data_IF_346703730455
#
_entry.id   IF_346703730455
#
_cell.length_a   1.000
_cell.length_b   1.000
_cell.length_c   1.000
_cell.angle_alpha   90.00
_cell.angle_beta   90.00
_cell.angle_gamma   90.00
#
_symmetry.space_group_name_H-M   'P 1'
#
loop_
_entity.id
_entity.type
_entity.pdbx_description
1 polymer ?
#
# COMPACT_ATOMS: atom_id res chain seq x y z
N UNK A 1 42.42 13.66 74.53
CA UNK A 1 42.88 14.10 73.08
C UNK A 1 42.13 13.60 72.26
N UNK A 2 41.37 13.19 71.39
CA UNK A 2 40.48 14.98 70.88
C UNK A 2 39.66 14.62 69.79
N UNK A 3 38.61 14.86 69.57
CA UNK A 3 37.65 15.36 68.23
C UNK A 3 37.19 14.14 67.41
N UNK A 4 36.24 13.49 67.17
CA UNK A 4 34.99 13.50 66.19
C UNK A 4 35.44 14.44 64.87
N UNK A 5 34.63 13.65 63.93
CA UNK A 5 33.73 14.08 62.73
C UNK A 5 33.54 12.81 61.86
N UNK A 6 32.18 13.07 62.00
CA UNK A 6 31.53 12.10 60.67
C UNK A 6 31.48 12.30 59.26
N UNK A 7 31.20 11.57 58.46
CA UNK A 7 30.18 11.28 57.41
C UNK A 7 29.87 10.47 56.63
N UNK A 8 28.77 10.26 56.67
CA UNK A 8 28.01 9.30 55.56
C UNK A 8 26.86 10.27 54.76
N UNK A 9 26.63 10.11 53.48
CA UNK A 9 26.41 9.14 53.03
C UNK A 9 26.43 8.98 50.89
N UNK A 10 26.52 7.90 50.22
CA UNK A 10 25.31 8.21 49.37
C UNK A 10 25.34 6.80 48.70
N UNK A 11 23.95 6.13 48.79
CA UNK A 11 23.15 5.06 47.67
C UNK A 11 23.24 5.44 46.34
N UNK A 12 23.38 4.46 45.77
CA UNK A 12 23.27 4.46 43.73
C UNK A 12 22.92 2.66 43.77
N UNK A 13 22.07 2.56 43.69
CA UNK A 13 20.76 1.28 43.10
C UNK A 13 21.70 0.82 41.88
N UNK A 14 21.80 -0.11 41.43
CA UNK A 14 21.93 -0.80 40.44
C UNK A 14 20.63 -0.98 39.42
N UNK A 15 20.44 -0.01 38.57
CA UNK A 15 19.27 -0.28 37.80
C UNK A 15 19.21 -1.08 37.08
N UNK A 16 18.30 -2.18 37.47
CA UNK A 16 17.85 -2.92 36.03
C UNK A 16 17.96 -2.54 34.99
N UNK A 17 18.59 -2.05 33.74
CA UNK A 17 17.71 -1.50 32.73
C UNK A 17 16.89 -3.11 31.55
N UNK A 18 15.69 -2.75 32.15
CA UNK A 18 14.76 -3.82 31.04
C UNK A 18 15.04 -2.76 29.99
N UNK A 19 15.09 -2.98 28.70
CA UNK A 19 14.95 -2.77 27.71
C UNK A 19 13.56 -1.94 27.42
N UNK A 20 12.81 -0.62 27.87
CA UNK A 20 12.13 -0.28 27.43
C UNK A 20 11.76 -0.35 25.52
N UNK A 21 11.13 -1.37 25.09
CA UNK A 21 10.43 -1.27 23.93
C UNK A 21 10.49 0.23 22.95
N UNK A 22 10.92 -0.25 21.91
CA UNK A 22 11.19 0.19 20.76
C UNK A 22 9.67 0.99 20.90
N UNK A 23 8.68 1.74 21.34
CA UNK A 23 7.35 1.84 20.58
C UNK A 23 7.24 1.92 18.90
N UNK A 24 7.43 1.47 18.48
CA UNK A 24 6.72 1.20 17.43
C UNK A 24 5.31 2.53 17.00
N UNK A 25 5.13 3.07 16.66
CA UNK A 25 4.22 4.03 16.82
C UNK A 25 3.17 3.47 15.65
N UNK A 26 2.51 2.54 16.27
CA UNK A 26 1.10 1.50 15.82
C UNK A 26 0.17 2.63 15.33
N UNK A 27 0.61 2.64 13.68
CA UNK A 27 -0.87 3.32 12.94
C UNK A 27 -2.30 3.11 13.55
N UNK A 28 -2.71 3.46 14.45
CA UNK A 28 -4.21 3.04 14.32
C UNK A 28 -5.23 3.24 12.89
N UNK A 29 -5.88 2.63 12.42
CA UNK A 29 -6.96 3.02 11.53
C UNK A 29 -7.32 4.13 11.60
N UNK A 30 -7.92 4.83 12.51
CA UNK A 30 -8.17 6.26 12.94
C UNK A 30 -7.51 7.39 11.75
N UNK A 31 -5.93 7.05 11.93
CA UNK A 31 -5.57 8.23 11.13
C UNK A 31 -5.45 8.19 9.79
N UNK A 32 -5.60 6.97 8.73
CA UNK A 32 -6.17 6.64 7.94
C UNK A 32 -7.78 7.97 7.47
N UNK A 33 -8.86 7.33 8.48
CA UNK A 33 -9.83 8.53 8.13
C UNK A 33 -10.14 9.46 8.72
N UNK A 34 -9.28 10.07 9.45
CA UNK A 34 -8.57 11.55 9.72
C UNK A 34 -8.76 12.39 9.04
N UNK A 35 -9.37 13.62 8.65
CA UNK A 35 -9.57 14.64 7.49
C UNK A 35 -7.62 15.16 8.47
N UNK A 36 -6.93 14.83 9.11
CA UNK A 36 -5.77 15.23 9.25
C UNK A 36 -4.49 14.44 8.51
N UNK A 37 -4.82 13.39 7.97
CA UNK A 37 -4.22 12.54 6.88
C UNK A 37 -5.06 12.93 5.82
N UNK A 38 -3.71 13.04 4.44
CA UNK A 38 -4.15 13.00 3.37
C UNK A 38 -5.56 11.97 2.51
N UNK A 39 -6.57 12.53 1.83
CA UNK A 39 -7.27 11.52 1.49
C UNK A 39 -6.67 10.04 0.82
N UNK A 40 -7.27 8.62 0.98
CA UNK A 40 -6.43 7.94 0.52
C UNK A 40 -5.99 7.74 -0.74
N UNK A 41 -6.74 8.74 -1.70
CA UNK A 41 -6.11 8.79 -2.85
C UNK A 41 -4.56 10.00 -3.01
N UNK A 42 -4.61 10.30 -2.42
CA UNK A 42 -3.10 11.43 -2.30
C UNK A 42 -2.16 10.74 -1.53
N UNK A 43 -2.95 9.76 -0.32
CA UNK A 43 -1.54 8.51 -0.12
C UNK A 43 -1.01 8.00 -1.03
N UNK A 44 -1.97 7.32 -1.95
CA UNK A 44 -1.59 6.38 -3.56
C UNK A 44 -0.80 7.16 -4.32
N UNK A 45 -1.06 8.17 -4.49
CA UNK A 45 -0.66 8.92 -5.54
C UNK A 45 0.54 9.60 -5.21
N UNK A 46 1.14 9.55 -3.67
CA UNK A 46 2.95 9.31 -3.38
C UNK A 46 3.33 8.31 -4.35
N UNK A 47 4.66 8.79 -4.76
CA UNK A 47 6.01 7.85 -4.62
C UNK A 47 5.86 6.05 -3.96
N UNK A 48 5.99 5.28 -4.89
CA UNK A 48 5.44 3.58 -3.95
C UNK A 48 7.01 3.88 -3.18
N UNK A 49 8.37 4.36 -3.69
CA UNK A 49 9.18 4.60 -2.12
C UNK A 49 8.97 5.40 -1.23
N UNK A 50 8.21 6.25 -1.45
CA UNK A 50 7.90 7.59 -0.19
C UNK A 50 7.63 7.07 1.18
N UNK A 51 8.18 7.22 2.37
CA UNK A 51 8.21 7.30 3.86
C UNK A 51 6.77 6.15 4.31
N UNK A 52 5.37 6.90 3.47
CA UNK A 52 4.08 7.12 3.86
C UNK A 52 3.63 6.01 3.29
N UNK A 53 4.05 5.66 2.13
CA UNK A 53 3.82 4.38 1.67
C UNK A 53 4.14 3.07 2.03
N UNK A 54 5.30 3.06 2.35
CA UNK A 54 6.04 2.28 3.23
C UNK A 54 5.60 1.91 4.45
N UNK A 55 5.13 2.87 5.41
CA UNK A 55 4.42 3.00 6.34
C UNK A 55 2.77 2.15 6.24
N UNK A 56 2.24 2.59 4.95
CA UNK A 56 1.23 1.95 4.62
C UNK A 56 1.26 0.59 4.42
N UNK A 57 2.24 0.13 3.71
CA UNK A 57 2.44 -1.31 3.62
C UNK A 57 2.80 -2.13 4.62
N UNK A 58 3.67 -1.36 5.54
CA UNK A 58 3.42 -1.78 6.57
C UNK A 58 2.45 -2.11 7.32
N UNK A 59 1.51 -1.09 7.56
CA UNK A 59 0.58 -1.50 8.75
C UNK A 59 -0.47 -2.68 7.65
N UNK A 60 -1.34 -2.15 6.36
CA UNK A 60 -1.40 -3.60 6.32
C UNK A 60 -0.57 -4.88 6.17
N UNK A 61 0.34 -5.08 6.63
CA UNK A 61 1.14 -6.38 6.55
C UNK A 61 1.20 -7.00 8.50
N UNK A 62 0.49 -5.83 9.24
CA UNK A 62 0.87 -6.08 10.65
C UNK A 62 -0.75 -5.96 11.66
N UNK A 63 -1.31 -4.73 10.84
CA UNK A 63 -3.43 -5.15 11.25
C UNK A 63 -3.89 -6.01 10.78
N UNK A 64 -4.77 -7.16 11.40
CA UNK A 64 -5.81 -8.03 11.23
C UNK A 64 -6.97 -8.15 10.58
N UNK A 65 -6.96 -6.60 10.57
CA UNK A 65 -8.23 -6.19 9.99
C UNK A 65 -7.96 -6.00 8.24
N UNK A 66 -6.76 -5.27 8.18
CA UNK A 66 -6.17 -5.13 6.67
C UNK A 66 -5.76 -6.67 6.27
N UNK A 67 -5.27 -7.38 7.15
CA UNK A 67 -4.88 -8.31 5.57
C UNK A 67 -6.06 -9.35 5.50
N UNK A 68 -7.16 -9.56 6.80
CA UNK A 68 -8.55 -10.69 6.26
C UNK A 68 -8.95 -9.63 5.10
N UNK A 69 -8.95 -7.90 4.82
CA UNK A 69 -9.14 -7.41 3.30
C UNK A 69 -8.42 -7.08 2.60
N UNK A 70 -7.67 -8.16 2.66
CA UNK A 70 -6.24 -8.34 1.72
C UNK A 70 -5.41 -6.72 0.90
N UNK A 71 -5.32 -5.91 1.92
CA UNK A 71 -5.03 -4.56 1.61
C UNK A 71 -4.06 -4.40 0.82
N UNK A 72 -2.89 -5.27 1.54
CA UNK A 72 -1.63 -5.57 0.89
C UNK A 72 -1.52 -5.67 -0.26
N UNK A 73 -2.59 -6.89 -0.80
CA UNK A 73 -2.43 -7.26 -2.35
C UNK A 73 -2.65 -5.85 -2.91
N UNK A 74 -3.90 -5.31 -2.77
CA UNK A 74 -4.44 -3.97 -3.74
C UNK A 74 -3.65 -2.76 -3.64
N UNK A 75 -3.04 -2.34 -2.29
CA UNK A 75 -1.73 -1.40 -2.88
C UNK A 75 -0.38 -1.97 -3.93
N UNK A 76 -0.19 -3.52 -3.79
CA UNK A 76 0.89 -3.70 -4.86
C UNK A 76 0.47 -4.25 -6.21
N UNK A 77 -0.94 -4.43 -6.05
CA UNK A 77 -1.65 -4.28 -7.35
C UNK A 77 -1.45 -2.79 -8.26
N UNK A 78 -2.17 -1.70 -6.95
CA UNK A 78 -1.53 -0.40 -7.90
C UNK A 78 -0.35 0.26 -7.86
N UNK A 79 0.41 -0.40 -7.04
CA UNK A 79 1.81 -0.05 -7.58
C UNK A 79 2.62 -0.48 -8.62
N UNK A 80 2.18 -1.69 -9.36
CA UNK A 80 2.47 -2.57 -10.53
C UNK A 80 1.49 -1.92 -11.75
N UNK A 81 0.31 -1.24 -11.13
CA UNK A 81 -0.53 -0.69 -12.66
C UNK A 81 -0.07 0.96 -12.86
N UNK A 82 1.14 1.64 -11.80
CA UNK A 82 1.31 2.97 -11.88
C UNK A 82 2.92 2.59 -12.64
N UNK A 83 3.75 1.67 -11.91
CA UNK A 83 4.74 1.04 -12.65
C UNK A 83 4.77 1.03 -14.39
N UNK A 84 4.03 -0.11 -14.41
CA UNK A 84 3.72 -0.39 -15.83
C UNK A 84 3.23 0.77 -17.15
N UNK A 85 2.06 1.14 -16.06
CA UNK A 85 1.95 2.59 -17.11
C UNK A 85 2.96 3.44 -17.76
N UNK A 86 3.67 3.83 -16.31
CA UNK A 86 4.95 4.56 -16.86
C UNK A 86 6.13 3.88 -17.67
N UNK A 87 6.24 2.87 -17.60
CA UNK A 87 6.74 1.87 -18.77
C UNK A 87 6.42 2.28 -19.98
N UNK A 88 5.47 2.26 -20.38
CA UNK A 88 4.80 2.78 -21.40
C UNK A 88 4.55 4.17 -22.20
N UNK A 89 3.97 5.31 -21.01
CA UNK A 89 4.35 6.63 -21.20
C UNK A 89 5.80 7.03 -21.62
N UNK A 90 6.48 6.16 -21.51
CA UNK A 90 7.91 6.19 -21.66
C UNK A 90 8.17 5.88 -23.28
N UNK A 91 7.89 4.42 -23.44
CA UNK A 91 8.15 3.47 -24.81
C UNK A 91 7.58 4.49 -25.84
N UNK A 92 6.20 5.48 -25.59
CA UNK A 92 5.33 6.51 -26.59
C UNK A 92 6.44 7.49 -27.10
N UNK A 93 7.45 8.14 -25.63
CA UNK A 93 7.62 9.30 -26.02
C UNK A 93 9.04 9.03 -26.49
N UNK A 94 10.06 7.80 -26.54
CA UNK A 94 11.20 7.59 -27.04
C UNK A 94 10.65 7.10 -28.31
N UNK A 95 10.07 7.58 -29.31
CA UNK A 95 10.22 7.35 -30.38
C UNK A 95 9.92 5.98 -31.38
N UNK A 96 9.38 5.35 -30.09
CA UNK A 96 9.29 4.12 -30.71
C UNK A 96 8.22 3.69 -31.41
N UNK A 97 8.21 2.53 -32.49
CA UNK A 97 6.82 2.82 -33.34
C UNK A 97 5.62 2.95 -32.41
N UNK A 98 4.41 3.12 -32.90
CA UNK A 98 3.13 3.06 -32.21
C UNK A 98 2.99 1.47 -31.95
N UNK A 99 3.13 0.77 -32.68
CA UNK A 99 2.87 -0.63 -32.84
C UNK A 99 3.87 -1.37 -31.58
N UNK A 100 5.20 -0.50 -31.56
CA UNK A 100 6.30 -1.35 -30.41
C UNK A 100 5.06 -0.65 -29.17
N UNK A 101 5.26 0.38 -28.81
CA UNK A 101 4.40 0.96 -27.99
C UNK A 101 2.91 0.59 -27.68
N UNK A 102 2.16 -0.64 -28.60
CA UNK A 102 1.23 -1.04 -28.03
C UNK A 102 1.22 -2.26 -27.56
N UNK A 103 2.44 -2.71 -28.21
CA UNK A 103 2.88 -4.36 -27.81
C UNK A 103 3.36 -4.46 -26.33
N UNK A 104 3.78 -3.46 -26.06
CA UNK A 104 4.33 -3.27 -24.42
C UNK A 104 3.16 -2.79 -23.67
N UNK A 105 1.99 -2.20 -24.49
CA UNK A 105 1.24 -1.96 -23.15
C UNK A 105 0.09 -3.01 -22.90
N UNK A 106 0.17 -4.01 -23.91
CA UNK A 106 -0.56 -5.14 -24.04
C UNK A 106 -0.12 -6.24 -23.36
N UNK A 107 1.03 -6.28 -23.16
CA UNK A 107 2.32 -7.70 -22.24
C UNK A 107 2.21 -7.09 -21.26
N UNK A 108 2.35 -5.86 -20.43
CA UNK A 108 1.67 -5.12 -19.62
C UNK A 108 0.24 -5.45 -18.47
N UNK A 109 -0.43 -4.75 -19.77
CA UNK A 109 -2.08 -5.27 -19.13
C UNK A 109 -2.20 -6.57 -18.74
N UNK A 110 -2.09 -7.32 -19.62
CA UNK A 110 -1.95 -9.10 -19.45
C UNK A 110 -1.06 -9.61 -18.07
N UNK A 111 0.44 -8.79 -18.04
CA UNK A 111 0.51 -9.34 -16.57
C UNK A 111 -0.03 -9.26 -15.19
N UNK A 112 -0.90 -7.83 -15.74
CA UNK A 112 -1.55 -7.09 -14.49
C UNK A 112 -3.10 -7.95 -14.29
N UNK A 113 -3.67 -8.41 -15.57
CA UNK A 113 -4.64 -9.57 -15.49
C UNK A 113 -4.49 -10.71 -14.81
N UNK A 114 -2.92 -11.49 -15.29
CA UNK A 114 -2.93 -12.66 -14.81
C UNK A 114 -2.27 -12.96 -13.38
N UNK A 115 -2.06 -11.67 -13.04
CA UNK A 115 -1.57 -11.35 -11.49
C UNK A 115 -2.57 -11.61 -10.37
N UNK A 116 -2.96 -10.75 -11.20
CA UNK A 116 -4.22 -9.94 -9.79
C UNK A 116 -5.27 -10.19 -10.22
N UNK A 117 -6.01 -10.08 -11.02
CA UNK A 117 -7.62 -9.91 -11.71
C UNK A 117 -7.80 -11.46 -12.26
N UNK A 118 -7.17 -12.79 -12.22
CA UNK A 118 -7.60 -14.16 -12.44
C UNK A 118 -7.39 -14.32 -11.23
N UNK A 119 -8.77 -15.69 -11.06
CA UNK A 119 -8.41 -16.26 -9.96
C UNK A 119 -7.44 -17.18 -9.72
N UNK A 120 -6.94 -17.45 -10.77
CA UNK A 120 -5.16 -18.59 -10.21
C UNK A 120 -4.06 -17.75 -10.05
N UNK A 121 -4.48 -16.28 -10.38
CA UNK A 121 -3.14 -15.30 -9.88
C UNK A 121 -2.48 -15.23 -8.32
N UNK A 122 -1.64 -15.34 -8.28
CA UNK A 122 -0.83 -15.05 -7.23
C UNK A 122 -1.25 -14.32 -6.09
N UNK A 123 -1.48 -13.16 -6.47
CA UNK A 123 -2.21 -11.96 -5.88
C UNK A 123 -3.81 -11.21 -6.12
N UNK A 124 -4.52 -13.09 -6.06
CA UNK A 124 -5.93 -12.16 -6.43
C UNK A 124 -6.83 -11.27 -5.90
N UNK A 125 -7.39 -9.79 -6.77
CA UNK A 125 -7.90 -9.09 -5.91
C UNK A 125 -9.08 -8.94 -7.17
N UNK A 126 -9.53 -9.37 -7.74
CA UNK A 126 -10.61 -9.21 -8.87
C UNK A 126 -11.97 -9.24 -8.46
N UNK A 127 -12.08 -9.68 -7.36
CA UNK A 127 -12.83 -10.13 -6.64
C UNK A 127 -13.35 -9.02 -5.60
N UNK A 128 -12.06 -8.68 -5.71
CA UNK A 128 -12.62 -7.25 -4.68
C UNK A 128 -12.99 -5.94 -5.09
N UNK A 129 -12.28 -5.60 -6.23
CA UNK A 129 -12.23 -4.40 -7.31
C UNK A 129 -13.56 -4.48 -7.90
N UNK A 130 -13.87 -5.56 -8.52
CA UNK A 130 -15.29 -5.80 -9.43
C UNK A 130 -16.50 -5.16 -9.06
N UNK A 131 -16.93 -4.83 -7.65
CA UNK A 131 -17.41 -3.71 -7.45
C UNK A 131 -19.20 -4.28 -7.95
N UNK A 132 -19.86 -3.64 -8.38
CA UNK A 132 -21.64 -3.89 -8.94
C UNK A 132 -21.46 -5.38 -9.97
N UNK A 133 -20.24 -5.14 -11.15
CA UNK A 133 -20.19 -5.80 -12.23
C UNK A 133 -19.79 -7.58 -12.04
N UNK A 134 -18.94 -7.45 -10.26
CA UNK A 134 -18.62 -8.53 -10.59
C UNK A 134 -17.38 -9.23 -11.12
N UNK A 135 -16.14 -9.81 -11.40
CA UNK A 135 -15.33 -10.18 -11.17
C UNK A 135 -14.69 -10.59 -13.00
N UNK A 136 -15.51 -11.44 -13.56
CA UNK A 136 -15.87 -11.43 -14.73
C UNK A 136 -16.06 -10.56 -16.12
N UNK A 137 -17.07 -9.40 -15.18
CA UNK A 137 -17.56 -8.71 -15.73
C UNK A 137 -16.60 -7.59 -16.26
N UNK A 138 -16.18 -7.23 -14.73
CA UNK A 138 -14.77 -6.37 -14.57
C UNK A 138 -13.84 -6.55 -15.39
N UNK A 139 -13.02 -7.56 -15.39
CA UNK A 139 -11.87 -7.73 -16.45
C UNK A 139 -12.39 -7.73 -17.76
N UNK A 140 -13.90 -8.27 -18.20
CA UNK A 140 -14.36 -8.36 -19.66
C UNK A 140 -13.95 -6.77 -20.03
N UNK A 141 -14.39 -5.46 -18.92
CA UNK A 141 -14.64 -4.17 -19.48
C UNK A 141 -13.24 -3.43 -19.31
N UNK A 142 -12.29 -4.16 -18.59
CA UNK A 142 -10.87 -3.64 -18.15
C UNK A 142 -10.36 -3.82 -19.17
N UNK A 143 -10.86 -3.21 -20.15
CA UNK A 143 -9.35 -3.37 -21.61
C UNK A 143 -8.02 -2.59 -20.97
N UNK A 144 -6.88 -3.17 -20.57
CA UNK A 144 -5.78 -2.90 -19.94
C UNK A 144 -5.13 -2.95 -21.32
N UNK A 145 -5.45 -2.82 -22.67
CA UNK A 145 -4.98 -2.63 -23.87
C UNK A 145 -4.84 -0.97 -24.06
N UNK A 146 -6.00 -0.07 -23.42
CA UNK A 146 -6.24 1.35 -23.59
C UNK A 146 -5.61 1.54 -22.22
N UNK A 147 -5.00 3.23 -22.12
CA UNK A 147 -4.25 3.83 -21.08
C UNK A 147 -5.34 4.14 -20.32
N UNK A 148 -6.55 4.45 -20.31
CA UNK A 148 -8.16 4.99 -19.69
C UNK A 148 -8.34 3.94 -18.66
N UNK A 149 -8.18 2.48 -19.21
CA UNK A 149 -8.53 1.23 -18.49
C UNK A 149 -7.57 1.03 -17.45
N UNK A 150 -6.14 1.31 -17.28
CA UNK A 150 -5.08 1.69 -16.19
C UNK A 150 -5.82 3.06 -14.67
N UNK A 151 -6.70 3.72 -15.45
CA UNK A 151 -6.94 4.71 -14.72
C UNK A 151 -8.32 4.22 -14.12
N UNK A 152 -9.32 3.71 -14.28
CA UNK A 152 -10.10 2.55 -14.22
C UNK A 152 -9.88 1.48 -12.78
N UNK A 153 -8.71 0.92 -12.71
CA UNK A 153 -8.49 -0.15 -12.35
C UNK A 153 -7.67 0.68 -10.97
N UNK A 154 -7.29 1.48 -11.48
CA UNK A 154 -6.76 2.86 -9.97
C UNK A 154 -7.29 3.24 -9.55
N UNK A 155 -8.60 3.48 -9.90
CA UNK A 155 -10.02 4.18 -8.89
C UNK A 155 -10.43 2.93 -8.16
N UNK A 156 -10.83 1.94 -8.84
CA UNK A 156 -11.54 0.52 -8.66
C UNK A 156 -10.66 0.30 -7.06
N UNK A 157 -9.32 0.19 -7.55
CA UNK A 157 -8.28 -0.06 -6.10
C UNK A 157 -8.71 1.11 -4.98
N UNK A 158 -8.66 2.18 -5.16
CA UNK A 158 -8.34 2.65 -4.09
C UNK A 158 -10.15 2.74 -3.31
N UNK A 159 -10.79 2.79 -4.62
CA UNK A 159 -12.16 3.25 -3.76
C UNK A 159 -12.48 1.34 -3.05
N UNK A 160 -12.35 0.52 -3.29
CA UNK A 160 -12.20 -1.08 -2.56
C UNK A 160 -11.43 -0.15 -1.16
N UNK A 161 -10.04 0.25 -1.03
CA UNK A 161 -9.19 0.55 0.13
C UNK A 161 -9.58 1.25 0.63
N UNK A 162 -10.37 2.01 0.35
CA UNK A 162 -11.09 2.61 1.06
C UNK A 162 -12.48 2.30 2.27
N UNK A 163 -13.08 2.02 1.32
CA UNK A 163 -14.65 1.04 1.78
C UNK A 163 -14.15 0.23 2.57
N UNK A 164 -13.05 -0.58 2.35
CA UNK A 164 -12.70 -1.01 3.19
C UNK A 164 -11.64 -0.98 4.98
N UNK A 165 -11.42 0.51 4.82
CA UNK A 165 -10.72 1.10 5.92
C UNK A 165 -12.02 1.86 6.72
N UNK A 166 -13.08 2.36 5.93
CA UNK A 166 -13.91 2.49 6.55
C UNK A 166 -15.12 1.97 7.49
N UNK A 167 -14.92 0.60 6.95
CA UNK A 167 -15.61 -0.47 7.84
C UNK A 167 -14.66 -1.31 8.83
N UNK A 168 -13.68 -0.85 9.13
CA UNK A 168 -12.39 -1.17 10.17
C UNK A 168 -13.00 -0.49 11.76
N UNK A 169 -12.99 -1.40 12.68
CA UNK A 169 -13.60 -1.49 13.89
C UNK A 169 -12.53 -0.26 14.55
#
# INVERSE_FOLDING_TARGET
MGCSSSKEPLDSRKSDQHPEQQSEQQWKTSEFCSARWTPIEKLFQQPADHETRAKLKAWCKTNSAAKQAKLVDVVDAYDDVIKRRAVFQSAQRCGDSLEAGQSILEANGKAIVEKFLVETGSKYVGSLVGGEWGDAEFVAQLKLTETDAFNTLQTALIRYFQSAVEKMP
#
